data_IF_222466831447
#
_entry.id   IF_222466831447
#
_cell.length_a   1.000
_cell.length_b   1.000
_cell.length_c   1.000
_cell.angle_alpha   90.00
_cell.angle_beta   90.00
_cell.angle_gamma   90.00
#
_symmetry.space_group_name_H-M   'P 1'
#
loop_
_entity.id
_entity.type
_entity.pdbx_description
1 polymer ?
#
# COMPACT_ATOMS: atom_id res chain seq x y z
N UNK A 1 -16.00 13.84 18.98
CA UNK A 1 -16.19 13.80 17.53
C UNK A 1 -15.95 14.60 16.63
N UNK A 2 -15.27 14.76 15.50
CA UNK A 2 -14.77 15.99 14.78
C UNK A 2 -14.55 15.65 13.25
N UNK A 3 -15.18 16.50 12.23
CA UNK A 3 -14.97 16.28 10.98
C UNK A 3 -13.49 16.10 10.78
N UNK A 4 -12.57 15.26 10.28
CA UNK A 4 -11.39 15.25 9.76
C UNK A 4 -11.29 15.26 7.86
N UNK A 5 -10.18 16.68 7.80
CA UNK A 5 -10.07 16.69 6.66
C UNK A 5 -8.80 16.81 5.94
N UNK A 6 -9.14 16.09 4.97
CA UNK A 6 -8.23 15.25 4.13
C UNK A 6 -7.07 16.09 4.30
N UNK A 7 -5.75 15.94 3.74
CA UNK A 7 -4.55 16.59 2.99
C UNK A 7 -4.78 15.97 1.32
N UNK A 8 -5.07 16.85 0.18
CA UNK A 8 -5.18 15.88 -1.12
C UNK A 8 -3.66 16.63 -1.55
N UNK A 9 -2.67 15.18 -2.23
CA UNK A 9 -1.60 14.50 -3.10
C UNK A 9 -1.87 14.49 -3.98
N UNK A 10 -1.83 15.19 -5.81
CA UNK A 10 -1.30 15.36 -6.91
C UNK A 10 -0.65 15.03 -7.83
N UNK A 11 -0.04 13.83 -7.15
CA UNK A 11 0.99 12.78 -7.98
C UNK A 11 0.86 12.75 -9.02
N UNK A 12 1.50 12.60 -10.40
CA UNK A 12 1.36 12.38 -11.39
C UNK A 12 0.45 11.28 -12.04
N UNK A 13 0.47 9.98 -11.43
CA UNK A 13 0.40 9.05 -11.45
C UNK A 13 -1.18 9.05 -11.41
N UNK A 14 -1.53 9.72 -10.08
CA UNK A 14 -2.87 9.62 -9.75
C UNK A 14 -3.67 9.65 -10.64
N UNK A 15 -5.47 9.52 -10.20
CA UNK A 15 -6.37 9.71 -11.15
C UNK A 15 -7.34 10.80 -11.82
N UNK A 16 -7.44 11.19 -12.44
CA UNK A 16 -8.77 12.01 -12.81
C UNK A 16 -9.99 11.97 -12.36
N UNK A 17 -10.61 10.81 -12.23
CA UNK A 17 -11.48 10.34 -12.32
C UNK A 17 -12.02 9.43 -10.58
N UNK A 18 -11.39 8.42 -10.59
CA UNK A 18 -11.12 7.80 -9.20
C UNK A 18 -11.73 8.55 -8.19
N UNK A 19 -10.74 8.53 -7.40
CA UNK A 19 -11.18 10.18 -6.21
C UNK A 19 -12.23 10.64 -6.51
N UNK A 20 -12.39 11.78 -7.34
CA UNK A 20 -13.56 12.66 -7.39
C UNK A 20 -14.80 11.99 -8.16
N UNK A 21 -15.16 10.75 -8.51
CA UNK A 21 -16.02 9.83 -8.58
C UNK A 21 -16.86 9.46 -6.80
N UNK A 22 -15.33 9.28 -6.30
CA UNK A 22 -16.03 8.71 -5.15
C UNK A 22 -16.53 9.25 -4.24
N UNK A 23 -15.81 10.54 -4.37
CA UNK A 23 -17.16 11.75 -3.90
C UNK A 23 -18.11 12.23 -4.67
N UNK A 24 -18.81 12.03 -5.38
CA UNK A 24 -19.85 12.39 -6.38
C UNK A 24 -19.26 13.96 -6.70
N UNK A 25 -18.02 13.46 -7.67
CA UNK A 25 -17.49 15.28 -8.13
C UNK A 25 -17.29 14.76 -9.57
N UNK A 26 -17.36 15.75 -11.07
CA UNK A 26 -16.65 15.35 -11.62
C UNK A 26 -15.53 15.42 -12.13
N UNK A 27 -15.07 15.23 -12.87
CA UNK A 27 -13.66 14.98 -13.62
C UNK A 27 -12.51 15.91 -12.90
N UNK A 28 -11.73 15.35 -12.35
CA UNK A 28 -10.55 17.02 -11.97
C UNK A 28 -9.80 17.36 -13.20
N UNK A 29 -9.36 17.84 -13.47
CA UNK A 29 -8.74 19.33 -14.24
C UNK A 29 -7.36 18.29 -14.07
N UNK A 30 -6.67 17.92 -12.51
CA UNK A 30 -4.95 17.53 -12.62
C UNK A 30 -5.65 16.27 -11.81
N UNK A 31 -4.48 15.24 -11.69
CA UNK A 31 -4.36 14.17 -11.25
C UNK A 31 -4.78 14.24 -9.79
N UNK A 32 -5.53 13.67 -8.99
CA UNK A 32 -5.68 13.26 -7.97
C UNK A 32 -5.74 11.62 -7.13
N UNK A 33 -4.08 11.83 -6.57
CA UNK A 33 -3.63 10.78 -5.97
C UNK A 33 -3.99 9.65 -5.10
N UNK A 34 -3.98 10.97 -4.21
CA UNK A 34 -4.43 10.39 -2.35
C UNK A 34 -5.01 11.62 -1.70
N UNK A 35 -5.76 10.61 -1.11
CA UNK A 35 -6.80 11.88 0.18
C UNK A 35 -5.75 11.55 1.53
N UNK A 36 -4.84 11.51 2.36
CA UNK A 36 -4.45 11.56 3.69
C UNK A 36 -5.34 11.49 4.77
N UNK A 37 -5.71 10.98 5.37
CA UNK A 37 -6.23 11.00 6.82
C UNK A 37 -5.46 10.66 8.05
N UNK A 38 -4.98 11.89 8.80
CA UNK A 38 -4.05 10.98 9.97
C UNK A 38 -2.98 12.69 10.10
N UNK A 39 -2.07 12.39 10.93
CA UNK A 39 -1.01 13.58 11.67
C UNK A 39 0.39 13.54 11.14
N UNK A 40 0.16 13.13 10.16
CA UNK A 40 1.92 12.96 9.34
C UNK A 40 2.29 14.31 8.99
N UNK A 41 3.52 14.64 9.29
CA UNK A 41 4.35 15.24 9.45
C UNK A 41 4.65 16.13 8.36
N UNK A 42 4.51 15.64 7.07
CA UNK A 42 4.62 16.16 5.75
C UNK A 42 3.40 16.79 5.33
N UNK A 43 2.13 16.56 5.72
CA UNK A 43 0.81 16.82 5.26
C UNK A 43 -0.27 16.40 6.45
N UNK A 44 -0.51 17.15 7.19
CA UNK A 44 -1.24 16.35 8.21
C UNK A 44 -2.92 16.97 8.06
N UNK A 45 -3.54 15.88 8.15
CA UNK A 45 -5.68 16.16 8.21
C UNK A 45 -5.53 17.84 9.27
N UNK A 46 -6.76 18.40 8.51
CA UNK A 46 -6.96 19.38 9.64
C UNK A 46 -8.46 18.92 10.44
N UNK A 47 -9.30 19.14 11.76
CA UNK A 47 -9.92 19.23 12.77
C UNK A 47 -10.16 21.04 13.25
N UNK A 48 -11.56 20.95 12.85
CA UNK A 48 -12.20 22.24 13.35
C UNK A 48 -11.18 23.61 12.59
N UNK A 49 -10.16 23.25 11.69
CA UNK A 49 -9.33 24.12 10.75
C UNK A 49 -7.97 24.20 11.61
N UNK A 50 -7.66 23.29 12.09
CA UNK A 50 -6.27 23.14 13.11
C UNK A 50 -5.61 22.01 12.65
N UNK A 51 -4.47 21.70 12.41
CA UNK A 51 -3.70 20.66 12.13
C UNK A 51 -3.66 19.95 13.11
N UNK A 52 -3.95 18.35 12.43
CA UNK A 52 -4.33 17.59 13.74
C UNK A 52 -2.68 16.94 14.65
N UNK A 53 -1.96 16.83 13.91
CA UNK A 53 -0.68 17.02 14.91
C UNK A 53 -0.76 17.83 15.81
N UNK A 54 -0.47 19.02 15.58
CA UNK A 54 -0.73 20.45 16.64
C UNK A 54 -1.75 19.64 17.67
N UNK A 55 -2.93 18.92 17.43
CA UNK A 55 -4.28 19.20 18.17
C UNK A 55 -3.72 17.84 19.23
N UNK A 56 -3.19 16.89 18.41
CA UNK A 56 -2.23 15.88 18.96
C UNK A 56 -1.21 16.13 20.27
N UNK A 57 -0.34 17.02 19.99
CA UNK A 57 0.56 17.70 20.77
C UNK A 57 -0.05 18.48 21.83
N UNK A 58 -0.79 19.01 21.86
CA UNK A 58 -1.31 20.16 22.77
C UNK A 58 -2.26 19.10 23.86
N UNK A 59 -2.87 17.55 23.87
CA UNK A 59 -3.64 16.71 24.73
C UNK A 59 -3.64 15.34 24.24
N UNK A 60 -2.08 14.88 24.07
CA UNK A 60 -1.90 13.85 23.70
C UNK A 60 -2.23 12.51 24.27
N UNK A 61 -2.85 12.42 26.05
CA UNK A 61 -3.41 11.37 26.58
C UNK A 61 -5.02 11.50 26.22
N UNK A 62 -5.77 12.38 25.97
CA UNK A 62 -6.77 12.87 25.41
C UNK A 62 -7.28 12.32 23.93
N UNK A 63 -5.84 12.61 23.18
CA UNK A 63 -6.55 12.38 22.04
C UNK A 63 -6.17 10.91 21.01
N UNK A 64 -4.79 10.38 22.05
CA UNK A 64 -4.25 9.27 21.55
C UNK A 64 -4.20 8.00 22.60
N UNK A 65 -4.56 8.13 23.77
CA UNK A 65 -5.11 7.24 24.94
C UNK A 65 -3.74 7.17 25.61
N UNK A 66 -3.56 6.42 27.12
CA UNK A 66 -2.37 6.32 27.60
C UNK A 66 -1.85 5.49 27.38
N UNK A 67 -2.08 4.05 26.42
CA UNK A 67 -0.94 2.95 25.58
C UNK A 67 -0.40 3.69 24.53
N UNK A 68 -1.16 4.09 23.24
CA UNK A 68 -0.85 4.48 22.41
C UNK A 68 0.32 5.54 22.50
N UNK A 69 0.26 6.77 23.42
CA UNK A 69 0.99 7.32 24.23
C UNK A 69 2.18 6.91 24.74
N UNK A 70 1.88 5.96 25.51
CA UNK A 70 3.01 4.89 26.31
C UNK A 70 4.12 4.81 24.94
N UNK A 71 3.69 4.18 24.21
CA UNK A 71 4.48 3.17 23.09
C UNK A 71 5.14 4.26 21.76
N UNK A 72 4.26 4.65 21.68
CA UNK A 72 4.30 5.82 20.13
C UNK A 72 4.75 7.30 20.56
N UNK A 73 4.46 7.83 21.55
CA UNK A 73 5.22 9.00 22.22
C UNK A 73 3.61 9.67 21.69
N UNK A 74 3.77 11.17 21.50
CA UNK A 74 2.79 12.10 21.11
C UNK A 74 2.59 12.33 19.75
N UNK A 75 2.17 10.67 18.79
CA UNK A 75 2.25 10.49 17.45
C UNK A 75 1.02 9.77 17.14
N UNK A 76 0.13 9.89 16.33
CA UNK A 76 -0.23 9.18 15.64
C UNK A 76 0.49 7.91 15.09
N UNK A 77 0.13 6.36 15.37
CA UNK A 77 1.30 5.32 14.89
C UNK A 77 1.00 5.45 13.61
N UNK A 78 -0.24 5.56 12.73
CA UNK A 78 -0.89 5.29 11.56
C UNK A 78 -1.12 6.39 10.58
N UNK A 79 -0.93 6.33 9.14
CA UNK A 79 -2.03 7.12 8.13
C UNK A 79 -2.85 6.52 7.65
N UNK A 80 -3.87 6.77 7.97
CA UNK A 80 -4.97 6.39 6.24
C UNK A 80 -4.85 6.88 5.14
N UNK A 81 -6.00 6.30 4.42
CA UNK A 81 -5.50 6.95 2.49
C UNK A 81 -6.63 6.71 1.64
N UNK A 82 -7.28 7.35 1.21
CA UNK A 82 -7.50 6.93 -0.09
C UNK A 82 -6.70 7.09 -1.48
N UNK A 83 -6.02 5.94 -1.99
CA UNK A 83 -5.23 5.60 -2.94
C UNK A 83 -5.70 5.27 -4.30
N UNK A 84 -5.52 6.39 -5.06
CA UNK A 84 -5.77 6.08 -6.76
C UNK A 84 -5.20 5.73 -7.93
N UNK A 85 -4.59 4.92 -8.15
CA UNK A 85 -3.21 5.06 -9.31
C UNK A 85 -4.30 4.54 -10.53
N UNK A 86 -3.88 5.70 -11.30
CA UNK A 86 -4.11 5.63 -12.87
C UNK A 86 -3.08 5.06 -13.77
N UNK A 87 -1.75 5.13 -12.90
CA UNK A 87 -0.10 4.42 -13.62
C UNK A 87 0.02 3.93 -12.63
N UNK A 88 1.34 3.20 -13.20
CA UNK A 88 1.62 2.06 -11.95
C UNK A 88 2.50 3.05 -11.36
N UNK A 89 2.91 3.04 -9.80
CA UNK A 89 3.64 3.22 -8.94
C UNK A 89 4.46 2.96 -9.71
N UNK A 90 6.19 3.84 -8.74
CA UNK A 90 7.83 2.82 -8.81
C UNK A 90 7.59 1.69 -8.00
N UNK A 91 8.88 0.73 -8.70
CA UNK A 91 9.16 0.02 -7.51
C UNK A 91 9.44 -0.12 -6.67
N UNK A 92 9.39 -0.64 -5.54
CA UNK A 92 9.83 -0.06 -4.25
C UNK A 92 9.58 -1.12 -3.06
N UNK A 93 10.84 -0.94 -2.22
CA UNK A 93 10.81 -1.66 -1.06
C UNK A 93 11.01 -0.95 0.48
N UNK A 94 10.64 -1.11 1.76
CA UNK A 94 10.42 -0.48 2.93
C UNK A 94 11.57 -1.31 3.38
N UNK A 95 12.26 -0.52 4.31
CA UNK A 95 13.49 -1.01 5.64
C UNK A 95 12.30 -1.62 6.61
N UNK A 96 12.81 -2.94 7.34
CA UNK A 96 12.57 -3.43 8.95
C UNK A 96 12.72 -1.85 9.63
N UNK A 97 12.50 -1.77 10.99
CA UNK A 97 12.58 -1.19 12.07
C UNK A 97 13.74 -0.74 12.50
N UNK A 98 14.78 -1.99 12.32
CA UNK A 98 16.19 -1.93 12.82
C UNK A 98 17.23 -0.90 11.42
N UNK A 99 16.28 -1.53 10.10
CA UNK A 99 17.34 -1.14 9.10
C UNK A 99 16.66 0.41 9.19
N UNK A 100 15.46 0.59 9.46
CA UNK A 100 15.36 2.37 9.22
C UNK A 100 16.19 3.10 10.45
N UNK A 101 16.23 2.21 11.76
CA UNK A 101 16.77 3.52 12.76
C UNK A 101 18.66 3.57 12.30
N UNK A 102 19.38 2.02 12.02
CA UNK A 102 20.51 1.81 11.48
C UNK A 102 21.23 3.03 10.50
N UNK A 103 20.21 3.59 9.06
CA UNK A 103 20.08 3.80 7.85
C UNK A 103 20.01 5.51 7.65
N UNK A 104 18.94 5.92 8.79
CA UNK A 104 19.03 7.09 9.07
C UNK A 104 19.93 7.87 9.91
N UNK A 105 20.58 7.08 10.97
CA UNK A 105 21.69 7.26 11.87
C UNK A 105 22.67 7.37 11.36
N UNK A 106 22.96 6.67 10.20
CA UNK A 106 24.15 6.83 9.31
C UNK A 106 24.01 8.27 8.40
N UNK A 107 22.85 8.25 7.70
CA UNK A 107 23.07 8.95 6.38
C UNK A 107 22.96 9.90 7.04
N UNK A 108 22.66 10.32 8.67
CA UNK A 108 22.57 11.95 9.31
C UNK A 108 23.88 12.07 10.14
N UNK A 109 24.80 11.09 10.12
CA UNK A 109 26.11 11.43 10.57
C UNK A 109 26.92 11.47 9.45
N UNK A 110 26.56 11.14 8.16
CA UNK A 110 26.90 11.34 6.70
C UNK A 110 26.96 13.01 6.34
N UNK A 111 25.89 13.86 6.90
CA UNK A 111 25.38 15.14 6.35
C UNK A 111 24.67 14.64 5.48
N UNK A 112 23.55 14.04 5.40
CA UNK A 112 23.10 13.93 3.85
C UNK A 112 21.62 14.76 4.49
N UNK A 113 21.13 15.87 3.72
CA UNK A 113 20.09 16.29 4.40
C UNK A 113 18.75 15.53 3.74
N UNK A 114 17.91 15.85 4.30
CA UNK A 114 16.47 14.81 4.70
C UNK A 114 15.91 15.20 3.22
N UNK A 115 15.85 16.11 2.23
CA UNK A 115 15.43 16.52 1.05
C UNK A 115 16.18 16.64 0.20
N UNK A 116 17.67 15.97 0.21
CA UNK A 116 18.28 15.50 -1.17
C UNK A 116 18.02 14.19 -1.56
N UNK A 117 18.27 14.16 -2.98
CA UNK A 117 17.31 13.53 -3.84
C UNK A 117 18.07 12.01 -3.50
N UNK A 118 19.28 12.08 -3.10
CA UNK A 118 19.77 10.19 -2.85
C UNK A 118 19.66 10.30 -1.13
N UNK A 119 18.78 10.70 -0.81
CA UNK A 119 18.57 10.75 0.93
C UNK A 119 17.43 9.46 0.93
N UNK A 120 17.85 8.02 1.54
CA UNK A 120 16.88 6.77 1.35
C UNK A 120 16.15 6.55 2.68
N UNK A 121 16.56 7.17 3.85
CA UNK A 121 16.09 7.09 5.31
C UNK A 121 15.67 8.47 5.46
N UNK A 122 14.47 8.85 5.72
CA UNK A 122 13.72 10.22 6.04
C UNK A 122 13.51 10.15 7.71
N UNK A 123 13.11 9.10 8.19
CA UNK A 123 13.08 8.70 9.69
C UNK A 123 13.29 7.59 9.98
N UNK A 124 13.74 7.02 11.07
CA UNK A 124 13.85 6.07 11.92
C UNK A 124 13.14 4.67 11.91
N UNK A 125 11.49 4.81 11.42
CA UNK A 125 10.66 4.02 11.57
C UNK A 125 10.56 2.98 9.86
N UNK A 126 9.67 1.95 10.37
CA UNK A 126 9.04 1.17 9.34
C UNK A 126 8.38 1.45 8.72
N UNK A 127 8.00 1.08 7.48
CA UNK A 127 6.72 1.24 6.75
C UNK A 127 5.81 0.38 6.26
N UNK A 128 5.45 -0.84 7.00
CA UNK A 128 4.64 -1.52 6.78
C UNK A 128 2.86 -0.91 6.23
N UNK A 129 2.45 -1.43 5.00
CA UNK A 129 1.28 -1.22 4.26
C UNK A 129 0.62 -2.41 4.25
N UNK A 130 -1.42 -2.07 4.31
CA UNK A 130 -2.10 -2.57 3.76
C UNK A 130 -2.94 -1.73 2.98
N UNK A 131 -3.45 -2.30 1.63
CA UNK A 131 -4.32 -2.04 1.10
C UNK A 131 -5.80 -2.59 0.53
N UNK A 132 -6.92 -2.34 0.56
CA UNK A 132 -7.63 -2.46 0.74
C UNK A 132 -8.78 -2.33 -0.41
N UNK A 133 -8.74 -3.16 -1.71
CA UNK A 133 -9.34 -2.71 -2.69
C UNK A 133 -11.10 -2.28 -2.69
N UNK A 134 -11.14 -1.15 -3.52
CA UNK A 134 -12.67 -0.40 -3.76
C UNK A 134 -12.58 -0.69 -5.20
N UNK A 135 -12.41 -0.90 -5.73
CA UNK A 135 -12.02 -1.58 -7.48
C UNK A 135 -11.41 -2.65 -7.74
N UNK A 136 -11.51 -3.10 -8.97
CA UNK A 136 -10.41 -4.09 -9.29
C UNK A 136 -9.40 -3.29 -9.20
N UNK A 137 -8.17 -4.20 -8.46
CA UNK A 137 -7.25 -3.13 -8.15
C UNK A 137 -5.95 -3.93 -8.28
N UNK A 138 -4.94 -3.64 -9.31
CA UNK A 138 -3.76 -4.61 -10.05
C UNK A 138 -2.54 -4.36 -8.96
N UNK A 139 -2.25 -5.42 -8.49
CA UNK A 139 0.10 -4.72 -7.81
C UNK A 139 0.57 -6.23 -8.27
N UNK A 140 1.54 -5.40 -8.18
CA UNK A 140 2.56 -6.43 -7.91
C UNK A 140 3.09 -6.36 -6.60
N UNK A 141 3.75 -7.77 -5.94
CA UNK A 141 3.96 -7.67 -4.68
C UNK A 141 4.47 -9.27 -4.19
N UNK A 142 5.54 -8.98 -3.41
CA UNK A 142 6.62 -9.68 -3.47
C UNK A 142 7.32 -11.17 -4.48
N UNK A 143 8.18 -11.63 -4.57
CA UNK A 143 8.91 -12.45 -5.02
C UNK A 143 7.72 -13.84 -5.41
N UNK A 144 7.42 -14.41 -6.45
CA UNK A 144 6.91 -15.29 -7.09
C UNK A 144 7.36 -16.64 -6.66
N UNK A 145 6.88 -18.09 -6.59
CA UNK A 145 7.79 -18.93 -6.68
C UNK A 145 8.60 -19.26 -7.39
N UNK A 146 10.22 -19.87 -7.21
CA UNK A 146 10.79 -20.17 -8.31
C UNK A 146 10.54 -20.72 -9.55
N UNK A 147 9.68 -21.74 -8.85
CA UNK A 147 8.93 -22.58 -9.69
C UNK A 147 7.90 -22.23 -11.15
N UNK A 148 7.59 -21.55 -10.43
CA UNK A 148 6.44 -20.75 -11.66
C UNK A 148 6.99 -20.07 -12.07
N UNK A 149 8.00 -18.79 -11.96
CA UNK A 149 8.85 -18.12 -12.83
C UNK A 149 9.73 -18.87 -13.34
N UNK A 150 9.87 -20.30 -13.24
CA UNK A 150 10.76 -21.08 -14.49
C UNK A 150 9.51 -21.34 -15.51
N UNK A 151 8.39 -21.60 -15.59
CA UNK A 151 7.21 -21.50 -16.02
C UNK A 151 6.94 -20.99 -16.85
N UNK A 152 7.57 -19.40 -16.75
CA UNK A 152 7.08 -18.01 -17.32
C UNK A 152 7.88 -18.35 -18.10
N UNK A 153 9.11 -18.28 -18.12
CA UNK A 153 10.77 -18.58 -18.90
C UNK A 153 10.12 -19.43 -19.85
N UNK A 154 10.24 -20.37 -18.84
CA UNK A 154 10.01 -21.44 -20.60
C UNK A 154 8.94 -21.57 -21.58
N UNK A 155 7.86 -21.04 -21.14
CA UNK A 155 6.45 -20.18 -21.93
C UNK A 155 7.03 -19.26 -23.35
N UNK A 156 8.01 -18.16 -22.19
CA UNK A 156 8.88 -17.48 -23.28
C UNK A 156 9.36 -17.74 -24.11
N UNK A 157 9.72 -18.91 -24.22
CA UNK A 157 10.70 -19.58 -25.47
C UNK A 157 11.57 -18.27 -26.12
N UNK A 158 12.73 -18.00 -24.89
CA UNK A 158 13.25 -16.29 -25.66
C UNK A 158 14.72 -16.93 -24.49
N UNK A 159 15.76 -17.77 -25.84
CA UNK A 159 17.24 -18.36 -25.37
C UNK A 159 17.99 -17.28 -24.60
N UNK A 160 17.54 -15.64 -24.75
CA UNK A 160 18.70 -14.65 -23.76
C UNK A 160 18.15 -14.67 -22.61
N UNK A 161 16.68 -15.56 -22.36
CA UNK A 161 16.71 -15.72 -20.59
C UNK A 161 16.99 -17.40 -20.21
N UNK A 162 18.36 -18.19 -21.22
CA UNK A 162 18.47 -19.62 -21.14
C UNK A 162 19.65 -19.38 -19.82
N UNK A 163 20.84 -18.15 -20.19
CA UNK A 163 22.24 -18.25 -19.54
C UNK A 163 21.15 -17.91 -17.67
N UNK A 164 20.33 -17.12 -17.63
CA UNK A 164 19.95 -16.82 -16.17
C UNK A 164 19.47 -17.70 -15.19
N UNK A 165 18.49 -18.94 -16.59
CA UNK A 165 18.29 -19.82 -15.99
C UNK A 165 18.83 -20.83 -15.82
N UNK A 166 19.99 -20.83 -16.28
CA UNK A 166 21.14 -21.50 -16.15
C UNK A 166 22.24 -21.56 -14.71
N UNK A 167 21.77 -20.37 -14.10
CA UNK A 167 22.66 -19.98 -13.09
C UNK A 167 21.89 -20.72 -11.72
N UNK A 168 20.50 -20.62 -11.50
CA UNK A 168 20.01 -21.39 -10.95
C UNK A 168 19.65 -22.61 -10.36
N UNK A 169 20.41 -22.90 -8.94
CA UNK A 169 20.37 -24.71 -8.15
C UNK A 169 18.83 -25.00 -8.39
N UNK A 170 19.04 -25.93 -8.55
CA UNK A 170 17.30 -27.07 -8.98
C UNK A 170 16.97 -27.38 -7.35
N UNK A 171 17.84 -27.45 -6.29
CA UNK A 171 17.31 -28.04 -5.08
C UNK A 171 16.17 -27.46 -4.86
N UNK A 172 14.76 -27.70 -4.50
CA UNK A 172 13.62 -27.18 -4.07
C UNK A 172 13.39 -26.59 -2.55
N UNK A 173 14.35 -26.22 -1.94
CA UNK A 173 14.64 -26.08 -0.42
C UNK A 173 13.99 -24.79 -0.42
N UNK A 174 13.62 -23.77 0.41
CA UNK A 174 14.00 -22.71 0.71
C UNK A 174 14.51 -21.46 0.89
N UNK A 175 15.61 -22.14 1.03
CA UNK A 175 17.32 -21.92 1.60
C UNK A 175 17.81 -21.25 -0.08
N UNK A 176 17.45 -22.29 -0.63
CA UNK A 176 18.05 -22.49 -2.42
C UNK A 176 17.70 -21.78 -3.18
N UNK A 177 15.51 -21.60 -2.93
CA UNK A 177 14.83 -20.48 -3.57
C UNK A 177 15.61 -19.49 -3.18
N UNK A 178 15.90 -18.73 -1.71
CA UNK A 178 15.63 -17.38 -1.85
C UNK A 178 17.49 -17.12 -2.32
N UNK A 179 18.38 -17.81 -2.08
CA UNK A 179 19.55 -17.78 -2.70
C UNK A 179 19.72 -17.48 -4.46
N UNK A 180 18.76 -18.32 -4.86
CA UNK A 180 18.09 -18.02 -6.30
C UNK A 180 17.86 -16.93 -6.95
N UNK A 181 16.55 -16.54 -5.62
CA UNK A 181 15.90 -15.07 -6.38
C UNK A 181 17.07 -13.95 -6.15
N UNK A 182 17.88 -13.95 -5.02
CA UNK A 182 18.54 -12.98 -4.73
C UNK A 182 20.15 -13.10 -5.97
N UNK A 183 20.48 -14.31 -6.15
CA UNK A 183 21.16 -14.33 -7.47
C UNK A 183 20.61 -13.67 -8.66
N UNK A 184 19.67 -13.91 -9.12
CA UNK A 184 18.79 -13.13 -10.17
C UNK A 184 18.49 -11.77 -10.31
N UNK A 185 18.04 -11.53 -9.08
CA UNK A 185 17.43 -10.23 -9.07
C UNK A 185 18.82 -9.49 -9.07
N UNK A 186 19.80 -9.54 -8.10
CA UNK A 186 21.31 -8.79 -8.56
C UNK A 186 21.74 -8.53 -9.86
N UNK A 187 21.84 -9.86 -10.24
CA UNK A 187 22.30 -10.03 -11.42
C UNK A 187 21.97 -8.95 -12.44
N UNK A 188 20.70 -9.10 -12.27
CA UNK A 188 19.38 -8.10 -13.24
C UNK A 188 19.53 -6.97 -12.74
N UNK A 189 19.33 -6.28 -11.53
CA UNK A 189 19.70 -4.78 -11.48
C UNK A 189 20.92 -4.34 -11.46
N UNK A 190 21.51 -5.46 -11.82
CA UNK A 190 23.49 -4.07 -11.70
C UNK A 190 23.31 -4.68 -13.82
N UNK A 191 22.67 -4.94 -14.10
CA UNK A 191 23.27 -5.67 -15.59
C UNK A 191 23.49 -3.80 -16.46
N UNK A 192 24.83 -4.06 -17.61
CA UNK A 192 24.82 -2.35 -17.88
C UNK A 192 23.43 -2.36 -18.61
N UNK A 193 23.11 -1.24 -19.31
CA UNK A 193 22.26 -0.80 -19.74
C UNK A 193 21.67 -1.19 -21.14
N UNK A 194 23.33 -1.04 -22.24
CA UNK A 194 22.61 -1.84 -23.20
C UNK A 194 22.04 -2.91 -23.53
N UNK A 195 22.99 -4.42 -22.02
CA UNK A 195 22.44 -5.34 -22.59
C UNK A 195 21.01 -5.63 -21.95
N UNK A 196 20.89 -4.78 -21.20
CA UNK A 196 19.31 -4.68 -20.54
C UNK A 196 18.59 -4.49 -21.40
N UNK A 197 18.74 -3.23 -22.29
CA UNK A 197 17.59 -3.30 -23.25
C UNK A 197 17.45 -3.97 -24.05
N UNK A 198 19.01 -4.77 -24.57
CA UNK A 198 18.81 -6.41 -25.62
C UNK A 198 17.95 -7.33 -25.11
N UNK A 199 18.11 -7.68 -23.76
CA UNK A 199 17.61 -8.74 -22.95
C UNK A 199 15.94 -7.95 -22.77
N UNK A 200 15.98 -6.84 -22.39
CA UNK A 200 13.96 -6.14 -22.60
C UNK A 200 13.43 -6.84 -23.61
N UNK A 201 14.04 -6.00 -24.84
CA UNK A 201 13.24 -6.42 -26.43
C UNK A 201 13.11 -8.03 -26.61
N UNK A 202 14.28 -8.60 -26.30
CA UNK A 202 13.76 -10.04 -26.49
C UNK A 202 12.60 -10.78 -25.88
N UNK A 203 12.24 -10.15 -24.33
CA UNK A 203 11.10 -10.57 -23.41
C UNK A 203 10.17 -10.44 -23.75
N UNK A 204 9.87 -8.95 -24.46
CA UNK A 204 8.92 -8.31 -24.56
C UNK A 204 8.68 -8.69 -26.52
N UNK A 205 9.49 -9.41 -27.07
CA UNK A 205 8.95 -9.92 -28.34
C UNK A 205 8.68 -11.50 -28.16
N UNK A 206 9.48 -11.94 -27.29
CA UNK A 206 8.34 -13.17 -26.65
C UNK A 206 7.15 -13.23 -26.05
N UNK A 207 7.34 -12.12 -25.13
CA UNK A 207 5.78 -12.07 -24.81
C UNK A 207 4.62 -11.96 -25.43
N UNK A 208 4.78 -11.23 -26.63
CA UNK A 208 3.87 -10.47 -27.58
C UNK A 208 3.56 -11.84 -28.38
N UNK A 209 4.69 -12.94 -28.33
CA UNK A 209 4.13 -14.13 -29.43
C UNK A 209 3.16 -15.11 -28.01
N UNK A 210 3.72 -14.96 -26.84
CA UNK A 210 2.47 -15.63 -25.95
C UNK A 210 1.24 -15.56 -25.30
N UNK A 211 0.82 -13.95 -25.47
CA UNK A 211 -0.43 -13.37 -25.30
C UNK A 211 -0.60 -13.23 -26.65
N UNK A 212 -0.72 -13.71 -27.95
CA UNK A 212 -1.18 -14.29 -29.09
C UNK A 212 -1.41 -15.51 -29.26
N UNK A 213 -0.89 -16.24 -28.39
CA UNK A 213 -1.07 -17.38 -28.38
C UNK A 213 -2.33 -18.01 -27.65
N UNK A 214 -2.50 -17.23 -26.25
CA UNK A 214 -3.37 -17.86 -25.08
C UNK A 214 -3.21 -16.76 -24.25
N UNK A 215 -4.27 -15.33 -24.64
CA UNK A 215 -5.01 -14.37 -24.11
C UNK A 215 -5.27 -14.23 -22.89
N UNK A 216 -5.59 -15.79 -22.43
CA UNK A 216 -6.46 -16.12 -20.87
C UNK A 216 -5.37 -16.84 -19.71
N UNK A 217 -4.50 -17.64 -20.10
CA UNK A 217 -2.77 -17.85 -19.61
C UNK A 217 -2.66 -16.52 -18.41
N UNK A 218 -2.21 -17.24 -17.07
CA UNK A 218 -1.64 -16.17 -16.05
C UNK A 218 -0.41 -15.62 -16.58
N UNK A 219 0.22 -16.45 -17.45
CA UNK A 219 1.54 -15.78 -17.95
C UNK A 219 1.93 -15.27 -18.81
N UNK A 220 0.40 -15.10 -19.41
CA UNK A 220 0.06 -13.83 -20.76
C UNK A 220 -0.25 -12.58 -20.00
N UNK A 221 -1.13 -12.55 -18.73
CA UNK A 221 -1.43 -11.52 -18.11
C UNK A 221 -0.23 -10.67 -17.27
N UNK A 222 0.65 -11.98 -16.80
CA UNK A 222 1.98 -11.19 -16.50
C UNK A 222 2.64 -10.88 -17.57
N UNK A 223 2.70 -10.74 -18.56
CA UNK A 223 3.46 -10.34 -19.92
C UNK A 223 2.67 -9.10 -20.45
N UNK A 224 1.66 -9.14 -20.41
CA UNK A 224 0.98 -7.56 -20.59
C UNK A 224 0.91 -6.82 -19.57
N UNK A 225 0.84 -6.87 -18.59
CA UNK A 225 1.66 -5.74 -17.67
C UNK A 225 3.15 -5.59 -17.75
N UNK A 226 3.77 -6.76 -18.32
CA UNK A 226 4.95 -6.64 -18.34
C UNK A 226 5.76 -5.53 -19.78
N UNK A 227 4.60 -5.53 -20.68
CA UNK A 227 4.64 -4.93 -21.84
C UNK A 227 4.04 -3.32 -21.45
N UNK A 228 3.21 -3.05 -21.05
CA UNK A 228 2.58 -1.88 -20.68
C UNK A 228 3.63 -0.74 -20.03
N UNK A 229 4.58 -1.44 -18.65
CA UNK A 229 5.28 -1.25 -18.11
C UNK A 229 7.01 -0.79 -19.38
N UNK A 230 6.64 -1.82 -19.76
CA UNK A 230 8.05 -1.23 -20.75
C UNK A 230 8.03 -0.16 -21.36
N UNK A 231 6.50 0.08 -21.94
CA UNK A 231 5.99 0.81 -23.18
C UNK A 231 5.97 2.49 -21.91
N UNK A 232 5.86 2.58 -20.74
CA UNK A 232 5.83 3.86 -20.06
C UNK A 232 7.77 4.11 -19.71
N UNK A 233 8.01 2.56 -19.44
CA UNK A 233 9.48 2.73 -19.11
C UNK A 233 10.68 2.45 -19.85
N UNK A 234 10.94 2.79 -21.29
CA UNK A 234 11.62 1.61 -22.31
C UNK A 234 12.99 1.64 -21.38
N UNK A 235 13.31 0.24 -21.18
CA UNK A 235 14.52 -0.45 -20.98
C UNK A 235 14.61 -0.14 -19.47
N UNK A 236 14.03 0.62 -18.88
CA UNK A 236 13.80 0.54 -17.23
C UNK A 236 13.93 -0.88 -16.42
N UNK A 237 14.87 -1.01 -15.56
CA UNK A 237 15.34 -2.18 -14.88
C UNK A 237 14.04 -3.15 -14.11
N UNK A 238 13.20 -1.80 -13.32
CA UNK A 238 11.83 -2.67 -12.93
C UNK A 238 11.08 -3.36 -13.97
N UNK A 239 10.87 -3.10 -15.48
CA UNK A 239 10.75 -4.27 -15.92
C UNK A 239 11.09 -5.52 -15.78
N UNK A 240 12.41 -5.72 -15.60
CA UNK A 240 12.32 -7.24 -15.38
C UNK A 240 12.58 -7.59 -13.90
N UNK A 241 12.41 -6.77 -13.08
CA UNK A 241 12.11 -6.44 -11.53
C UNK A 241 10.54 -7.41 -11.83
N UNK A 242 9.36 -6.95 -12.46
CA UNK A 242 7.99 -7.42 -12.72
C UNK A 242 7.98 -8.52 -13.37
N UNK A 243 9.18 -9.08 -13.37
CA UNK A 243 8.83 -10.57 -14.15
C UNK A 243 9.14 -11.77 -13.33
N UNK A 244 9.52 -10.79 -11.94
CA UNK A 244 10.35 -12.07 -10.53
C UNK A 244 8.71 -11.67 -9.34
N UNK A 245 7.56 -10.63 -9.76
CA UNK A 245 6.79 -10.74 -8.48
C UNK A 245 5.61 -11.07 -9.11
N UNK A 246 5.26 -11.46 -7.51
CA UNK A 246 3.21 -11.98 -7.73
C UNK A 246 3.04 -10.71 -8.62
N UNK A 247 2.08 -10.96 -9.81
CA UNK A 247 1.37 -10.68 -10.35
C UNK A 247 -0.31 -10.78 -9.62
N UNK A 248 -0.96 -9.27 -8.80
CA UNK A 248 -1.83 -9.51 -7.89
C UNK A 248 -3.16 -8.59 -8.40
N UNK A 249 -4.59 -9.03 -8.81
CA UNK A 249 -5.77 -8.49 -9.24
C UNK A 249 -6.22 -8.82 -8.18
N UNK A 250 -7.41 -7.58 -7.13
CA UNK A 250 -7.67 -8.07 -6.48
C UNK A 250 -9.37 -7.37 -6.35
N UNK A 251 -10.37 -7.93 -6.59
CA UNK A 251 -11.43 -7.53 -6.25
C UNK A 251 -11.87 -6.79 -4.86
N UNK A 252 -12.94 -5.61 -4.53
CA UNK A 252 -13.59 -4.69 -3.95
C UNK A 252 -13.37 -5.94 -2.62
N UNK A 253 -12.66 -5.15 -2.11
CA UNK A 253 -12.54 -5.58 -0.32
C UNK A 253 -11.67 -6.83 -0.17
N UNK A 254 -11.24 -7.38 -1.26
CA UNK A 254 -9.67 -7.87 -0.62
C UNK A 254 -8.64 -7.29 -0.50
N UNK A 255 -7.87 -7.65 -0.06
CA UNK A 255 -6.62 -6.52 0.45
C UNK A 255 -5.17 -7.38 0.26
N UNK A 256 -4.11 -6.66 0.46
CA UNK A 256 -2.79 -7.64 0.16
C UNK A 256 -2.32 -6.56 1.16
N UNK A 257 -1.45 -6.92 2.41
CA UNK A 257 -0.23 -6.54 3.18
C UNK A 257 1.61 -6.81 2.99
N UNK A 258 1.65 -5.45 2.66
CA UNK A 258 3.02 -5.66 2.06
C UNK A 258 4.05 -5.26 3.34
N UNK A 259 4.63 -6.37 3.69
CA UNK A 259 5.84 -6.27 5.32
C UNK A 259 7.37 -5.66 4.73
N UNK A 260 8.15 -5.33 5.80
CA UNK A 260 9.26 -4.90 5.53
C UNK A 260 10.25 -5.91 4.24
N UNK A 261 11.04 -5.44 3.59
CA UNK A 261 11.79 -5.66 2.33
C UNK A 261 10.75 -6.38 1.08
N UNK A 262 9.31 -6.61 1.05
CA UNK A 262 9.33 -6.83 0.28
C UNK A 262 9.15 -5.93 -1.03
N UNK A 263 9.76 -6.10 -2.25
CA UNK A 263 9.43 -5.46 -3.34
C UNK A 263 8.20 -5.32 -3.75
N UNK A 264 7.58 -4.15 -4.10
CA UNK A 264 6.08 -4.30 -4.73
C UNK A 264 6.05 -2.92 -5.91
N UNK A 265 5.13 -2.50 -5.90
CA UNK A 265 4.19 -1.76 -7.08
C UNK A 265 2.99 -1.75 -7.07
N UNK A 266 1.90 -0.45 -7.01
CA UNK A 266 0.97 -0.74 -7.65
C UNK A 266 0.65 -0.41 -8.68
N UNK A 267 -0.30 -0.83 -9.50
CA UNK A 267 -0.25 -0.98 -11.28
C UNK A 267 -1.18 0.31 -11.74
N UNK A 268 -2.81 -0.32 -11.20
CA UNK A 268 -3.75 0.59 -11.17
C UNK A 268 -4.86 0.23 -10.29
N UNK A 269 -6.15 1.01 -10.22
CA UNK A 269 -7.00 0.98 -9.31
C UNK A 269 -7.40 1.87 -8.14
N UNK A 270 -8.52 1.87 -7.25
CA UNK A 270 -8.69 2.54 -6.16
C UNK A 270 -9.06 1.74 -5.50
N UNK A 271 -8.03 2.11 -3.76
CA UNK A 271 -8.25 1.33 -2.75
C UNK A 271 -8.26 2.18 -1.18
N UNK A 272 -8.43 1.86 -0.10
CA UNK A 272 -8.12 2.21 0.91
C UNK A 272 -7.02 1.83 1.63
N UNK A 273 -5.76 2.12 2.04
CA UNK A 273 -4.60 2.10 2.75
C UNK A 273 -4.19 2.89 3.68
N UNK A 274 -3.79 1.94 4.63
CA UNK A 274 -3.24 1.91 5.87
C UNK A 274 -1.47 1.85 6.21
N UNK A 275 -0.89 2.44 6.75
CA UNK A 275 0.47 2.40 6.79
C UNK A 275 0.76 2.58 8.23
N UNK A 276 1.83 2.16 8.52
CA UNK A 276 2.85 2.84 9.63
C UNK A 276 3.33 4.00 9.67
N UNK A 277 3.48 5.41 9.98
CA UNK A 277 3.86 6.54 9.88
C UNK A 277 5.25 6.47 9.73
N UNK A 278 5.99 6.49 7.93
CA UNK A 278 7.03 6.61 7.55
C UNK A 278 7.15 7.02 6.09
N UNK A 279 8.39 7.55 5.53
CA UNK A 279 8.76 8.41 4.37
C UNK A 279 10.11 7.60 3.76
N UNK A 280 10.31 6.22 4.25
CA UNK A 280 11.59 5.39 4.00
C UNK A 280 10.81 4.74 2.82
N UNK A 281 11.90 5.00 1.84
CA UNK A 281 11.56 4.42 0.41
C UNK A 281 12.18 3.98 -0.34
N UNK A 282 12.75 2.77 -0.79
CA UNK A 282 13.99 2.23 -1.33
C UNK A 282 13.29 1.79 -2.95
N UNK A 283 13.96 2.05 -4.11
CA UNK A 283 13.42 1.95 -5.46
C UNK A 283 14.13 1.53 -5.95
N UNK A 284 12.98 0.20 -6.52
CA UNK A 284 13.82 -0.67 -7.73
C UNK A 284 13.79 -0.69 -9.44
N UNK A 285 13.16 0.36 -9.72
CA UNK A 285 13.07 0.71 -10.70
C UNK A 285 11.64 1.41 -11.08
N UNK A 286 11.30 1.25 -12.25
CA UNK A 286 9.67 2.21 -12.79
C UNK A 286 10.21 3.77 -12.83
N UNK A 287 11.09 4.36 -12.42
CA UNK A 287 11.29 5.79 -11.89
C UNK A 287 12.35 6.26 -12.63
N UNK A 288 12.29 7.59 -12.96
CA UNK A 288 13.32 8.37 -13.01
C UNK A 288 14.15 9.13 -12.06
N UNK A 289 13.88 8.84 -10.96
CA UNK A 289 14.48 8.81 -8.98
C UNK A 289 15.77 8.54 -9.54
N UNK A 290 16.69 8.82 -7.97
CA UNK A 290 17.74 8.12 -7.82
C UNK A 290 17.24 6.47 -7.23
N UNK A 291 17.76 5.77 -7.76
CA UNK A 291 17.98 4.24 -7.06
C UNK A 291 19.50 3.96 -6.43
N UNK A 292 19.06 3.47 -5.40
CA UNK A 292 20.35 3.05 -4.68
C UNK A 292 20.36 1.52 -4.76
N UNK A 293 20.78 0.89 -5.72
CA UNK A 293 21.15 -0.33 -5.83
C UNK A 293 21.47 -0.93 -4.86
N UNK A 294 23.09 -1.07 -4.13
CA UNK A 294 23.71 -1.37 -2.96
C UNK A 294 22.47 -1.52 -1.98
N UNK A 295 21.64 -0.12 -1.42
CA UNK A 295 21.00 -0.33 -0.41
C UNK A 295 19.90 -1.19 -0.44
N UNK A 296 19.29 -1.43 -1.60
CA UNK A 296 17.79 -2.09 -2.22
C UNK A 296 18.12 -3.24 -2.10
N UNK A 297 19.80 -3.76 -2.55
CA UNK A 297 19.45 -5.30 -2.12
C UNK A 297 19.84 -5.96 -0.82
N UNK A 298 20.23 -4.91 0.21
CA UNK A 298 20.64 -4.95 1.27
C UNK A 298 19.02 -5.04 2.43
N UNK A 299 18.31 -4.21 1.76
CA UNK A 299 16.93 -3.86 2.07
C UNK A 299 15.90 -5.48 2.31
N UNK A 300 16.03 -6.08 0.82
CA UNK A 300 15.10 -7.05 0.43
C UNK A 300 15.07 -8.10 0.81
N UNK A 301 14.22 -9.34 1.28
CA UNK A 301 13.68 -10.04 1.72
C UNK A 301 13.74 -11.03 0.61
N UNK A 302 14.83 -12.33 0.13
CA UNK A 302 14.56 -12.70 -1.05
C UNK A 302 13.79 -13.89 -0.54
N UNK A 303 12.52 -13.84 0.30
CA UNK A 303 11.58 -14.95 0.30
C UNK A 303 10.27 -15.10 -0.53
N UNK A 304 10.15 -15.91 -1.45
CA UNK A 304 9.12 -16.32 -2.18
C UNK A 304 7.51 -16.31 -1.48
N UNK A 305 6.17 -16.04 -2.07
CA UNK A 305 5.22 -16.05 -1.56
C UNK A 305 3.99 -16.93 -2.40
N UNK A 306 3.17 -18.10 -2.04
CA UNK A 306 2.41 -17.69 -3.56
C UNK A 306 0.78 -17.05 -3.31
N UNK A 307 0.62 -16.17 -2.01
CA UNK A 307 -0.60 -15.54 -2.14
C UNK A 307 0.07 -14.44 -0.82
N UNK A 308 0.61 -13.27 -1.20
CA UNK A 308 0.72 -11.97 -0.36
C UNK A 308 -0.78 -11.70 0.13
N UNK A 309 -2.14 -12.21 0.00
CA UNK A 309 -3.41 -11.60 0.34
C UNK A 309 -3.41 -11.85 2.02
N UNK A 310 -4.31 -10.83 2.19
CA UNK A 310 -4.81 -10.83 3.57
C UNK A 310 -5.93 -11.62 3.52
N UNK A 311 -5.86 -12.48 4.55
CA UNK A 311 -7.67 -13.09 4.90
C UNK A 311 -8.21 -12.93 6.12
N UNK A 312 -9.58 -12.01 5.59
CA UNK A 312 -10.63 -10.79 6.37
C UNK A 312 -11.17 -12.69 7.26
N UNK A 313 -11.45 -11.49 8.11
CA UNK A 313 -11.87 -12.05 9.48
C UNK A 313 -13.06 -11.74 9.67
N UNK A 314 -13.97 -12.48 9.68
CA UNK A 314 -15.92 -11.81 10.17
C UNK A 314 -15.67 -11.73 11.60
N UNK A 315 -16.62 -10.32 11.68
CA UNK A 315 -16.40 -9.81 12.47
C UNK A 315 -18.03 -9.84 13.01
N UNK A 316 -18.87 -9.55 12.09
CA UNK A 316 -20.13 -9.31 12.00
C UNK A 316 -21.14 -9.76 13.36
N UNK A 317 -20.26 -10.80 14.26
CA UNK A 317 -21.17 -11.56 15.54
C UNK A 317 -21.02 -10.53 16.95
N UNK A 318 -19.95 -9.79 16.24
CA UNK A 318 -19.40 -9.06 17.57
C UNK A 318 -20.25 -7.71 18.48
N UNK A 319 -20.04 -8.03 19.69
CA UNK A 319 -21.75 -7.37 20.33
C UNK A 319 -21.92 -5.29 19.93
N UNK A 320 -20.82 -5.64 19.45
CA UNK A 320 -20.99 -3.75 19.19
C UNK A 320 -21.15 -3.61 17.58
N UNK A 321 -21.44 -4.95 16.81
CA UNK A 321 -21.96 -4.87 15.67
C UNK A 321 -23.49 -4.93 15.41
N UNK A 322 -24.23 -4.28 15.29
CA UNK A 322 -25.82 -4.53 15.63
C UNK A 322 -26.62 -4.60 13.75
N UNK A 323 -26.75 -5.71 13.31
CA UNK A 323 -27.27 -6.41 11.99
C UNK A 323 -26.62 -5.50 11.02
N UNK A 324 -25.55 -5.45 11.06
CA UNK A 324 -24.75 -4.96 9.79
C UNK A 324 -23.29 -6.23 9.69
N UNK A 325 -22.77 -6.40 8.31
CA UNK A 325 -21.73 -6.67 8.15
C UNK A 325 -20.07 -6.46 8.89
N UNK A 326 -19.53 -7.64 8.95
CA UNK A 326 -18.37 -6.27 9.55
C UNK A 326 -17.10 -7.41 9.03
N UNK A 327 -15.75 -6.98 9.16
CA UNK A 327 -14.53 -7.76 8.81
C UNK A 327 -13.62 -6.68 8.89
N UNK A 328 -12.29 -7.77 9.94
CA UNK A 328 -10.91 -7.09 10.13
C UNK A 328 -10.00 -7.76 9.14
N UNK A 329 -8.60 -6.82 9.01
CA UNK A 329 -7.55 -7.26 7.89
C UNK A 329 -6.35 -7.72 8.49
N UNK A 330 -6.64 -8.29 9.18
CA UNK A 330 -5.51 -8.71 10.12
C UNK A 330 -3.92 -8.49 9.96
N UNK A 331 -2.94 -7.58 10.69
CA UNK A 331 -1.94 -7.84 10.06
C UNK A 331 -0.85 -8.30 11.06
N UNK A 332 0.38 -8.79 11.30
CA UNK A 332 1.37 -9.16 12.08
C UNK A 332 2.03 -7.48 12.86
N UNK A 333 1.42 -6.51 13.08
CA UNK A 333 2.03 -5.38 13.79
C UNK A 333 1.08 -4.89 14.29
N UNK A 334 1.34 -3.81 15.43
CA UNK A 334 0.75 -3.04 16.49
C UNK A 334 0.12 -1.64 16.05
N UNK A 335 0.98 -1.14 15.11
CA UNK A 335 0.83 0.39 14.59
C UNK A 335 -0.88 0.90 14.14
N UNK A 336 -1.27 -0.45 13.21
CA UNK A 336 -2.77 -0.10 13.28
C UNK A 336 -3.70 -1.46 13.22
N UNK A 337 -5.07 -0.85 13.36
CA UNK A 337 -5.87 -2.17 12.90
C UNK A 337 -6.77 -1.61 12.19
N UNK A 338 -7.16 -2.65 10.83
CA UNK A 338 -8.20 -1.76 10.11
C UNK A 338 -9.41 -2.75 10.04
N UNK A 339 -10.59 -2.02 10.26
CA UNK A 339 -12.02 -3.15 10.38
C UNK A 339 -12.92 -2.66 9.02
N UNK A 340 -13.89 -2.92 8.80
CA UNK A 340 -14.30 -2.81 7.42
C UNK A 340 -16.21 -2.75 7.67
N UNK A 341 -16.91 -2.07 7.31
CA UNK A 341 -18.07 -2.39 8.23
C UNK A 341 -19.27 -1.81 7.01
N UNK A 342 -19.78 -2.88 6.17
CA UNK A 342 -21.61 -2.42 5.56
C UNK A 342 -22.46 -2.23 6.49
N UNK A 343 -22.79 -1.19 6.21
CA UNK A 343 -24.31 -0.86 6.86
C UNK A 343 -25.51 -0.41 6.02
N UNK A 344 -26.38 -1.26 6.23
CA UNK A 344 -27.86 -1.20 5.95
C UNK A 344 -29.04 -1.05 6.48
N UNK A 345 -29.79 -0.11 6.09
CA UNK A 345 -31.09 -0.11 6.50
C UNK A 345 -30.73 0.69 8.26
N UNK A 346 -31.46 -0.33 9.41
CA UNK A 346 -31.27 0.16 10.47
C UNK A 346 -30.12 -0.67 10.79
N UNK A 347 -29.22 -0.74 10.50
CA UNK A 347 -27.86 -1.52 11.09
C UNK A 347 -27.00 -0.42 11.29
N UNK A 348 -26.11 -1.27 12.47
CA UNK A 348 -25.35 0.44 13.10
C UNK A 348 -23.75 -0.58 13.69
N UNK A 349 -23.04 0.33 13.91
CA UNK A 349 -21.77 -0.14 14.26
C UNK A 349 -21.30 0.85 15.64
N UNK A 350 -21.33 0.14 16.88
CA UNK A 350 -20.80 1.05 18.35
C UNK A 350 -19.01 1.08 18.26
N UNK A 351 -18.64 2.53 17.89
CA UNK A 351 -17.12 2.71 17.67
C UNK A 351 -16.73 3.18 19.55
N UNK A 352 -16.43 2.39 20.56
CA UNK A 352 -15.95 2.67 22.05
C UNK A 352 -14.74 2.16 21.88
N UNK A 353 -13.74 2.47 21.42
CA UNK A 353 -11.80 2.39 21.81
C UNK A 353 -11.18 3.50 22.55
N UNK A 354 -10.31 2.66 23.85
CA UNK A 354 -9.79 3.61 24.22
C UNK A 354 -8.08 3.95 23.71
N UNK A 355 -8.27 3.50 22.10
CA UNK A 355 -7.61 4.17 21.18
C UNK A 355 -7.78 5.36 20.14
N UNK A 356 -7.15 6.29 19.37
CA UNK A 356 -7.19 6.73 18.79
C UNK A 356 -8.26 6.62 17.33
N UNK A 357 -8.98 6.71 17.03
CA UNK A 357 -9.72 5.91 15.88
C UNK A 357 -10.10 7.07 14.67
N UNK A 358 -10.22 6.45 13.26
CA UNK A 358 -10.48 7.48 12.36
C UNK A 358 -11.79 6.74 11.37
N UNK A 359 -12.58 7.06 11.35
CA UNK A 359 -13.86 6.54 10.85
C UNK A 359 -13.88 6.82 9.26
N UNK A 360 -13.61 6.13 7.98
CA UNK A 360 -13.56 6.73 6.67
C UNK A 360 -15.24 6.50 6.07
N UNK A 361 -15.94 6.84 4.89
CA UNK A 361 -16.81 6.33 4.68
C UNK A 361 -16.58 6.69 2.87
N UNK A 362 -17.08 5.50 2.75
CA UNK A 362 -16.07 5.23 1.27
C UNK A 362 -17.45 5.08 0.43
N UNK A 363 -18.40 4.56 0.61
CA UNK A 363 -19.87 4.48 0.34
C UNK A 363 -21.28 4.90 0.91
N UNK A 364 -22.30 5.41 0.29
CA UNK A 364 -23.42 5.79 0.91
C UNK A 364 -23.21 6.97 1.60
N UNK A 365 -24.00 6.96 2.70
CA UNK A 365 -23.49 8.12 3.75
C UNK A 365 -23.75 7.71 5.15
N UNK A 366 -22.90 8.13 5.97
CA UNK A 366 -22.73 7.59 7.55
C UNK A 366 -23.20 8.64 8.56
N UNK A 367 -24.40 8.70 9.69
CA UNK A 367 -24.45 9.35 10.84
C UNK A 367 -23.47 8.81 12.00
N UNK A 368 -22.77 9.78 12.56
CA UNK A 368 -22.51 9.32 13.54
C UNK A 368 -22.96 10.01 14.92
N UNK A 369 -23.46 9.44 15.99
CA UNK A 369 -24.33 10.00 17.05
C UNK A 369 -22.99 10.05 18.31
N UNK A 370 -23.14 10.92 18.87
CA UNK A 370 -22.15 10.68 20.61
C UNK A 370 -23.21 10.17 21.34
N UNK A 371 -22.75 10.24 22.70
CA UNK A 371 -23.48 9.95 24.12
C UNK A 371 -24.13 11.22 24.27
N UNK A 372 -24.09 12.90 24.14
CA UNK A 372 -24.68 13.06 23.92
C UNK A 372 -25.87 13.60 23.01
N UNK A 373 -25.56 12.96 21.87
CA UNK A 373 -26.60 12.84 20.68
C UNK A 373 -26.55 13.86 20.00
N UNK A 374 -25.18 14.60 20.00
CA UNK A 374 -24.52 15.59 18.65
C UNK A 374 -24.27 14.28 17.49
N UNK A 375 -24.87 14.64 16.41
CA UNK A 375 -25.00 14.23 15.08
C UNK A 375 -24.05 14.89 14.38
N UNK A 376 -22.96 13.70 13.27
CA UNK A 376 -22.40 14.07 12.41
C UNK A 376 -22.02 13.13 11.32
N UNK A 377 -22.37 13.72 9.92
CA UNK A 377 -22.67 13.00 8.69
C UNK A 377 -21.73 13.16 7.74
N UNK A 378 -21.31 11.97 7.62
CA UNK A 378 -20.06 11.87 6.42
C UNK A 378 -20.91 11.10 4.95
N UNK A 379 -19.94 11.37 3.92
CA UNK A 379 -20.43 10.91 2.64
C UNK A 379 -19.10 10.59 2.20
N UNK A 380 -18.93 9.60 0.79
CA UNK A 380 -17.70 9.33 0.32
C UNK A 380 -16.56 10.05 0.08
N UNK A 381 -15.49 9.89 0.38
CA UNK A 381 -14.10 10.05 0.83
C UNK A 381 -14.11 11.38 2.25
N UNK A 382 -15.00 11.32 2.58
CA UNK A 382 -15.02 11.98 4.43
C UNK A 382 -14.42 11.22 5.32
N UNK A 383 -14.07 11.59 6.36
CA UNK A 383 -13.61 10.73 7.57
C UNK A 383 -14.13 11.91 8.98
N UNK A 384 -14.33 10.93 10.12
CA UNK A 384 -14.66 11.43 11.13
C UNK A 384 -13.10 10.96 11.79
N UNK A 385 -12.92 12.14 12.85
CA UNK A 385 -11.39 12.01 13.94
C UNK A 385 -12.51 11.84 15.11
N UNK A 386 -11.83 10.44 15.60
CA UNK A 386 -12.74 10.16 17.19
C UNK A 386 -11.47 9.94 18.28
N UNK A 387 -10.97 11.48 19.24
CA UNK A 387 -9.96 11.05 20.09
C UNK A 387 -10.07 9.81 21.14
N UNK A 388 -9.45 9.57 21.90
CA UNK A 388 -9.42 7.95 22.97
C UNK A 388 -10.02 8.13 23.68
N UNK A 389 -10.02 9.82 24.20
CA UNK A 389 -10.96 10.00 25.32
C UNK A 389 -12.65 10.40 24.71
N UNK A 390 -12.96 9.88 23.89
CA UNK A 390 -14.30 10.31 23.24
C UNK A 390 -15.10 8.61 23.48
N UNK A 391 -16.20 8.94 24.31
CA UNK A 391 -17.25 7.94 24.57
C UNK A 391 -17.31 7.43 23.44
N UNK A 392 -18.74 6.65 23.74
CA UNK A 392 -19.12 5.17 22.78
C UNK A 392 -19.77 6.42 21.54
N UNK A 393 -19.84 6.02 20.13
CA UNK A 393 -20.36 6.57 19.27
C UNK A 393 -20.83 5.45 18.44
N UNK A 394 -22.11 5.61 17.81
CA UNK A 394 -22.78 4.92 17.14
C UNK A 394 -22.60 5.16 15.77
N UNK A 395 -22.11 4.89 14.71
CA UNK A 395 -22.37 4.93 13.49
C UNK A 395 -23.38 4.11 12.47
N UNK A 396 -24.07 5.02 12.11
CA UNK A 396 -25.70 4.74 11.36
C UNK A 396 -25.51 4.70 9.85
N UNK A 397 -25.91 3.46 8.63
CA UNK A 397 -26.40 4.26 7.42
C UNK A 397 -27.35 5.24 7.76
N UNK A 398 -27.10 6.53 6.67
CA UNK A 398 -28.37 7.43 6.73
C UNK A 398 -28.55 7.25 5.22
N UNK A 399 -28.22 6.57 4.18
CA UNK A 399 -28.45 6.16 3.22
C UNK A 399 -28.96 4.34 2.96
N UNK A 400 -29.79 4.01 1.76
CA UNK A 400 -29.98 2.71 2.00
C UNK A 400 -29.13 1.82 2.61
N UNK A 401 -27.61 2.03 1.77
CA UNK A 401 -27.16 1.41 2.05
C UNK A 401 -25.11 2.26 2.53
N UNK A 402 -24.67 2.16 3.26
CA UNK A 402 -23.08 2.68 3.35
C UNK A 402 -21.93 1.64 3.55
N UNK A 403 -20.74 2.05 3.15
CA UNK A 403 -19.65 1.50 3.87
C UNK A 403 -18.78 2.28 4.32
N UNK A 404 -17.87 2.07 5.55
CA UNK A 404 -16.89 2.64 6.69
C UNK A 404 -16.14 1.30 6.95
N UNK A 405 -14.72 2.22 6.42
CA UNK A 405 -13.56 1.86 7.27
C UNK A 405 -13.27 2.42 8.25
N UNK A 406 -13.13 1.58 9.21
CA UNK A 406 -12.59 2.17 10.91
C UNK A 406 -11.16 1.73 11.03
N UNK A 407 -9.94 2.69 11.22
CA UNK A 407 -8.62 2.51 11.23
C UNK A 407 -8.19 2.77 12.86
N UNK A 408 -7.42 2.43 13.73
CA UNK A 408 -7.23 2.32 15.17
C UNK A 408 -5.97 2.17 15.52
N UNK A 409 -5.89 2.87 16.07
CA UNK A 409 -3.84 1.78 16.55
C UNK A 409 -3.99 1.12 17.81
#
# INVERSE_FOLDING_TARGET
>A
MQLLHSATRNYSWGSRTLIPHLQGQPDADKPVAELWFGAHPGDPSTVDGRLLNEVIAEDPAGQLGSRVSAEYGERLPFLLKVLAAEEPLSLQAHPSKAQAEEGFARENAAGIELTASNRNYKDDNHKPELIVALTDFYAMAGFRPLARTRELFAALECPELDHYVAMLDDDPSATTESANLRVLFTTWITIPSAKRKELISAIVTAGERLIAADPADWKSRVMSTVLDLNQRYPGDIGVLGALLLNHIELSPGEAVYLDAGQLHAYVSGLGVEIMANSDNVLRGGLTPKFVDVPELVKVLTYTAADEPRVQQQDKSAQDNVHDAAAWSYPVPIEEFLLDRVELTGSSSVDLDYDSPTIALCTAGSVTFTDAAGKTLTVTPGQAVWLPAAEALVTATAKSDAADLFVARA
#
